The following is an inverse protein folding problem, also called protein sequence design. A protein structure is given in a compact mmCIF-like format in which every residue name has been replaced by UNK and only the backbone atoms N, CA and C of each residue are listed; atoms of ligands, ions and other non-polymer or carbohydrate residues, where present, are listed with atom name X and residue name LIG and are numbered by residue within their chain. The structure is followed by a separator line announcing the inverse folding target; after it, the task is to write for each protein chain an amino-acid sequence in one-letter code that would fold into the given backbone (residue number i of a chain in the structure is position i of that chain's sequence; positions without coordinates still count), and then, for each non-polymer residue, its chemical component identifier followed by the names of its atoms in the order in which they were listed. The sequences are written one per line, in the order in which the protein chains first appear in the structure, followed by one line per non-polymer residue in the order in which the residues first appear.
data_IF_485032303158
#
_entry.id   IF_485032303158
#
_cell.length_a   1.000
_cell.length_b   1.000
_cell.length_c   1.000
_cell.angle_alpha   90.00
_cell.angle_beta   90.00
_cell.angle_gamma   90.00
#
_symmetry.space_group_name_H-M   'P 1'
#
loop_
_entity.id
_entity.type
_entity.pdbx_description
1 polymer ?
#
# COMPACT_ATOMS: atom_id res chain seq x y z
N UNK A 1 23.15 -2.84 -6.19
CA UNK A 1 21.88 -2.79 -6.22
C UNK A 1 21.22 -1.07 -6.21
N UNK A 2 21.98 -0.08 -5.54
CA UNK A 2 21.79 1.20 -6.33
C UNK A 2 20.83 2.23 -5.47
N UNK A 3 20.53 0.89 -4.34
CA UNK A 3 18.77 2.00 -4.33
C UNK A 3 19.36 3.15 -2.56
N UNK A 4 20.44 3.68 -2.19
CA UNK A 4 20.62 4.92 -0.92
C UNK A 4 19.24 5.38 -1.45
N UNK A 5 19.38 6.24 -2.46
CA UNK A 5 18.30 7.30 -3.12
C UNK A 5 16.96 7.23 -2.48
N UNK A 6 16.53 6.14 -2.76
CA UNK A 6 14.88 5.17 -2.11
C UNK A 6 14.72 5.22 -0.73
N UNK A 7 15.75 4.47 -0.09
CA UNK A 7 15.51 5.24 1.44
C UNK A 7 15.53 6.01 2.10
N UNK A 8 16.33 7.17 1.73
CA UNK A 8 16.76 8.35 1.85
C UNK A 8 15.00 9.36 1.68
N UNK A 9 14.38 8.90 0.26
CA UNK A 9 13.59 9.27 0.04
C UNK A 9 12.10 9.04 0.95
N UNK A 10 12.43 7.82 1.22
CA UNK A 10 11.13 7.29 2.65
C UNK A 10 11.62 7.65 3.62
N UNK A 11 12.50 7.89 3.88
CA UNK A 11 12.63 8.09 5.55
C UNK A 11 12.66 9.47 5.59
N UNK A 12 12.53 10.23 4.52
CA UNK A 12 12.14 11.94 4.77
C UNK A 12 10.71 11.96 4.96
N UNK A 13 10.08 11.40 3.93
CA UNK A 13 8.54 11.74 4.19
C UNK A 13 8.20 11.32 5.69
N UNK A 14 8.66 10.10 5.93
CA UNK A 14 7.91 9.28 7.07
C UNK A 14 8.53 10.48 8.22
N UNK A 15 9.95 11.09 8.00
CA UNK A 15 10.16 11.50 9.48
C UNK A 15 9.25 12.78 9.32
N UNK A 16 9.42 13.60 8.31
CA UNK A 16 8.28 14.85 8.41
C UNK A 16 6.93 14.07 8.45
N UNK A 17 6.56 12.95 8.97
CA UNK A 17 4.96 12.90 9.18
C UNK A 17 5.32 13.10 10.85
N UNK A 18 6.27 12.23 10.90
CA UNK A 18 6.42 12.10 12.57
C UNK A 18 6.89 13.80 13.43
N UNK A 19 7.28 14.23 12.39
CA UNK A 19 7.81 15.51 13.11
C UNK A 19 6.47 16.54 13.15
N UNK A 20 5.75 16.32 11.96
CA UNK A 20 4.53 17.17 11.76
C UNK A 20 2.76 16.79 12.50
N UNK A 21 3.29 15.73 13.25
CA UNK A 21 2.22 14.94 14.23
C UNK A 21 1.04 14.08 13.17
N UNK A 22 1.57 13.47 11.97
CA UNK A 22 0.99 12.07 11.42
C UNK A 22 1.91 11.12 11.73
N UNK A 23 0.22 10.23 12.90
CA UNK A 23 0.79 9.04 13.29
C UNK A 23 1.28 7.81 12.30
N UNK A 24 2.33 7.27 11.99
CA UNK A 24 3.02 6.46 11.28
C UNK A 24 3.39 4.82 12.15
N UNK A 25 2.72 3.88 10.75
CA UNK A 25 2.49 2.73 11.75
C UNK A 25 3.92 2.20 11.72
N UNK A 26 3.73 0.99 12.92
CA UNK A 26 5.42 0.86 13.13
C UNK A 26 6.63 0.29 11.74
N UNK A 27 5.65 0.14 10.60
CA UNK A 27 5.91 -0.19 9.22
C UNK A 27 5.27 -2.31 8.94
N UNK A 28 5.32 -2.05 7.85
CA UNK A 28 4.39 -3.49 7.19
C UNK A 28 5.31 -4.10 5.90
N UNK A 29 4.77 -5.44 5.67
CA UNK A 29 5.63 -6.48 4.42
C UNK A 29 6.65 -6.54 5.08
N UNK A 30 7.71 -6.55 4.10
CA UNK A 30 8.93 -7.31 4.32
C UNK A 30 10.33 -6.18 4.72
N UNK A 31 9.66 -4.71 4.70
CA UNK A 31 10.45 -3.71 4.78
C UNK A 31 11.17 -3.99 6.33
N UNK A 32 9.96 -4.10 7.69
CA UNK A 32 10.51 -4.50 8.97
C UNK A 32 11.97 -5.37 8.84
N UNK A 33 12.49 -6.34 8.03
CA UNK A 33 13.33 -7.26 7.79
C UNK A 33 14.38 -6.22 8.26
N UNK A 34 14.73 -5.20 7.57
CA UNK A 34 15.79 -4.44 7.40
C UNK A 34 15.73 -3.67 8.72
N UNK A 35 17.21 -3.85 9.36
CA UNK A 35 17.87 -3.10 10.12
C UNK A 35 18.32 -1.11 10.14
N UNK A 36 18.87 -1.15 8.49
CA UNK A 36 18.95 -0.04 7.80
C UNK A 36 17.59 0.61 7.99
N UNK A 37 15.91 0.47 7.92
CA UNK A 37 15.09 0.71 7.59
C UNK A 37 14.76 1.52 9.37
N UNK A 38 15.26 0.25 10.03
CA UNK A 38 14.81 0.62 11.79
C UNK A 38 16.04 1.89 12.10
N UNK A 39 17.50 1.54 11.71
CA UNK A 39 18.05 2.94 12.26
C UNK A 39 17.55 3.72 11.48
N UNK A 40 17.27 3.91 10.42
CA UNK A 40 16.65 5.33 9.94
C UNK A 40 15.62 5.84 10.37
N UNK A 41 14.70 5.17 11.27
CA UNK A 41 13.04 5.31 11.84
C UNK A 41 12.06 5.49 10.78
N UNK A 42 12.77 4.40 9.33
CA UNK A 42 11.29 3.80 8.25
C UNK A 42 10.69 3.01 9.07
N UNK A 43 11.18 1.78 9.95
CA UNK A 43 10.06 1.09 10.53
C UNK A 43 10.64 1.13 12.12
N UNK A 44 9.87 0.85 12.93
CA UNK A 44 9.78 1.57 14.49
C UNK A 44 10.04 -0.10 14.73
N UNK A 45 10.41 -1.57 14.33
CA UNK A 45 10.05 -2.54 14.81
C UNK A 45 11.63 -3.30 14.71
N UNK A 46 11.86 -3.84 15.72
CA UNK A 46 13.68 -3.81 16.25
C UNK A 46 14.11 -5.55 15.30
N UNK A 47 14.56 -5.52 13.94
CA UNK A 47 14.37 -6.97 12.74
C UNK A 47 15.10 -7.92 13.94
N UNK A 48 16.40 -7.29 14.69
CA UNK A 48 17.05 -8.46 15.36
C UNK A 48 16.66 -9.04 16.64
N UNK A 49 15.39 -8.54 17.03
CA UNK A 49 14.53 -8.95 18.65
C UNK A 49 13.75 -9.89 17.84
N UNK A 50 13.60 -10.04 16.70
CA UNK A 50 12.26 -10.78 16.29
C UNK A 50 12.81 -11.38 15.02
N UNK A 51 13.68 -11.94 14.85
CA UNK A 51 14.79 -12.58 14.24
C UNK A 51 14.08 -12.28 12.41
N UNK A 52 13.43 -11.35 11.92
CA UNK A 52 13.60 -11.00 10.96
C UNK A 52 14.76 -10.64 10.03
N UNK A 53 14.52 -11.52 8.47
CA UNK A 53 14.72 -11.83 7.71
C UNK A 53 15.69 -10.37 6.58
N UNK A 54 16.86 -9.94 6.75
CA UNK A 54 16.67 -8.85 5.52
C UNK A 54 16.51 -9.13 4.18
N UNK A 55 16.95 -10.56 4.41
CA UNK A 55 16.98 -11.18 2.56
C UNK A 55 15.77 -11.28 2.06
N UNK A 56 14.65 -11.51 2.81
CA UNK A 56 13.61 -11.37 2.56
C UNK A 56 12.82 -10.10 2.11
N UNK A 57 13.46 -9.19 2.30
CA UNK A 57 13.03 -7.66 2.20
C UNK A 57 14.11 -7.50 0.71
N UNK A 58 15.50 -7.88 0.72
CA UNK A 58 16.31 -7.12 -0.51
C UNK A 58 17.33 -8.46 -0.54
N UNK A 59 16.55 -9.40 -1.69
CA UNK A 59 17.87 -10.57 -1.74
C UNK A 59 18.98 -10.11 -2.64
N UNK A 60 20.13 -10.42 -2.31
CA UNK A 60 21.39 -9.76 -3.03
C UNK A 60 21.54 -10.67 -4.29
N UNK A 61 21.00 -12.05 -4.49
CA UNK A 61 21.05 -12.87 -5.49
C UNK A 61 20.70 -12.35 -6.78
N UNK A 62 19.18 -11.48 -6.32
CA UNK A 62 18.14 -11.11 -7.04
C UNK A 62 18.20 -9.90 -6.74
N UNK A 63 18.50 -8.69 -7.88
CA UNK A 63 18.34 -7.02 -7.85
C UNK A 63 16.96 -6.97 -8.00
N UNK A 64 16.24 -6.63 -7.60
CA UNK A 64 14.87 -5.95 -7.47
C UNK A 64 14.67 -4.77 -7.02
N UNK A 65 13.90 -3.90 -7.80
CA UNK A 65 13.45 -3.11 -6.24
C UNK A 65 12.73 -3.35 -5.02
N UNK A 66 13.19 -2.75 -4.03
CA UNK A 66 12.31 -3.08 -3.08
C UNK A 66 11.28 -2.65 -2.98
N UNK A 67 9.96 -2.69 -2.34
CA UNK A 67 8.89 -1.83 -2.05
C UNK A 67 8.81 -1.55 -0.57
N UNK A 68 8.20 -0.64 -0.22
CA UNK A 68 8.41 0.03 1.38
C UNK A 68 6.36 0.25 1.57
N UNK A 69 5.66 -0.29 1.70
CA UNK A 69 4.83 0.05 2.11
C UNK A 69 4.42 0.69 3.39
N UNK A 70 4.08 2.32 3.69
CA UNK A 70 4.01 2.72 4.91
C UNK A 70 2.50 2.93 5.47
N UNK A 71 2.11 2.88 6.25
CA UNK A 71 0.83 2.99 6.82
C UNK A 71 0.77 4.11 7.86
N UNK A 72 0.00 5.05 6.91
CA UNK A 72 -0.50 6.74 7.73
C UNK A 72 -1.71 6.78 8.54
N UNK A 73 -2.22 7.50 9.16
CA UNK A 73 -2.75 8.16 10.16
C UNK A 73 -3.93 8.77 8.44
N UNK A 74 -5.30 7.73 8.35
CA UNK A 74 -6.35 8.17 7.39
C UNK A 74 -6.81 9.43 7.08
N UNK A 75 -7.05 10.27 8.33
CA UNK A 75 -7.23 11.56 8.25
C UNK A 75 -6.26 12.75 7.64
N UNK A 76 -5.04 12.26 7.93
CA UNK A 76 -3.77 12.96 7.94
C UNK A 76 -2.64 12.43 6.61
N UNK A 77 -3.43 11.38 6.01
CA UNK A 77 -2.60 10.68 4.79
C UNK A 77 -2.23 11.68 3.79
N UNK A 78 -3.09 12.71 3.58
CA UNK A 78 -3.59 13.68 2.27
C UNK A 78 -2.02 14.37 2.64
N UNK A 79 -1.97 15.16 3.38
CA UNK A 79 -0.81 16.20 3.86
C UNK A 79 0.51 15.81 3.60
N UNK A 80 0.45 14.28 3.83
CA UNK A 80 1.87 13.47 3.15
C UNK A 80 2.35 13.65 2.16
N UNK A 81 0.81 13.24 1.45
CA UNK A 81 1.01 13.36 -0.42
C UNK A 81 1.16 14.53 -0.71
N UNK A 82 1.00 15.41 -0.10
CA UNK A 82 0.80 17.36 -0.55
C UNK A 82 2.26 17.63 -0.34
N UNK A 83 2.92 17.51 1.01
CA UNK A 83 4.44 17.60 1.34
C UNK A 83 5.45 16.75 0.49
N UNK A 84 5.26 15.57 -0.20
CA UNK A 84 5.57 15.32 -1.11
C UNK A 84 5.63 15.89 -2.75
N UNK A 85 4.21 16.22 -2.87
CA UNK A 85 4.41 16.57 -4.34
C UNK A 85 5.16 18.16 -4.25
N UNK A 86 4.80 19.00 -3.33
CA UNK A 86 5.86 20.03 -2.68
C UNK A 86 7.35 20.16 -3.12
N UNK A 87 7.61 18.80 -2.20
CA UNK A 87 9.02 19.29 -2.15
C UNK A 87 9.88 18.40 -3.34
N UNK A 88 9.20 17.22 -4.01
CA UNK A 88 9.58 17.05 -5.05
C UNK A 88 8.89 17.39 -6.38
N UNK A 89 8.04 18.14 -6.63
CA UNK A 89 7.53 19.18 -7.38
C UNK A 89 6.14 18.09 -7.88
N UNK A 90 5.00 19.19 -7.91
CA UNK A 90 3.83 18.78 -8.48
C UNK A 90 3.53 18.11 -9.69
N UNK A 91 4.37 18.29 -10.47
CA UNK A 91 4.31 17.57 -11.91
C UNK A 91 4.95 16.37 -11.98
N UNK A 92 5.71 16.27 -10.42
CA UNK A 92 6.46 14.82 -10.86
C UNK A 92 5.76 13.58 -9.58
N UNK A 93 4.91 14.43 -8.71
CA UNK A 93 3.97 13.62 -8.46
C UNK A 93 2.62 13.68 -8.30
N UNK A 94 2.52 12.10 -8.43
CA UNK A 94 0.47 11.60 -8.95
C UNK A 94 0.30 10.35 -8.34
N UNK A 95 -0.87 10.15 -7.80
CA UNK A 95 -1.98 9.18 -7.41
C UNK A 95 -1.18 7.88 -8.91
N UNK A 96 -1.45 6.42 -8.49
CA UNK A 96 -1.80 5.79 -9.53
C UNK A 96 -3.28 5.45 -10.13
N UNK A 97 -3.67 5.30 -10.87
CA UNK A 97 -5.17 4.66 -11.00
C UNK A 97 -5.65 3.64 -10.77
N UNK A 98 -6.56 3.07 -10.55
CA UNK A 98 -7.00 2.09 -10.68
C UNK A 98 -8.01 1.14 -11.35
N UNK A 99 -8.15 0.31 -12.21
CA UNK A 99 -9.41 0.11 -12.79
C UNK A 99 -10.41 -0.90 -12.49
N UNK A 100 -11.20 -0.64 -11.67
CA UNK A 100 -12.43 -1.30 -11.59
C UNK A 100 -12.97 -2.28 -12.60
N UNK A 101 -12.34 -3.57 -12.16
CA UNK A 101 -12.89 -4.84 -13.53
C UNK A 101 -14.61 -5.27 -12.81
N UNK A 102 -15.41 -5.66 -13.26
CA UNK A 102 -17.01 -6.08 -12.70
C UNK A 102 -16.35 -7.51 -12.50
N UNK A 103 -17.11 -7.24 -11.20
CA UNK A 103 -17.24 -8.16 -9.98
C UNK A 103 -18.01 -9.20 -10.65
N UNK A 104 -18.11 -10.39 -10.68
CA UNK A 104 -19.15 -11.17 -10.96
C UNK A 104 -20.93 -10.93 -10.29
N UNK A 105 -20.43 -11.06 -9.65
CA UNK A 105 -21.81 -10.47 -8.45
C UNK A 105 -22.79 -9.30 -8.73
N UNK A 106 -21.56 -8.58 -9.07
CA UNK A 106 -22.08 -6.89 -10.13
C UNK A 106 -22.71 -7.52 -10.85
N UNK A 107 -22.18 -7.70 -12.12
CA UNK A 107 -22.06 -7.98 -13.83
C UNK A 107 -23.48 -8.74 -13.79
N UNK A 108 -24.34 -9.84 -12.98
CA UNK A 108 -25.48 -10.43 -12.52
C UNK A 108 -26.85 -9.67 -12.34
N UNK A 109 -26.19 -8.91 -11.21
CA UNK A 109 -26.91 -7.45 -10.95
C UNK A 109 -27.34 -6.58 -12.31
N UNK A 110 -26.40 -6.01 -12.78
CA UNK A 110 -26.23 -5.55 -13.85
C UNK A 110 -27.59 -5.84 -15.44
N UNK A 111 -27.16 -7.09 -15.30
CA UNK A 111 -27.44 -7.84 -16.69
C UNK A 111 -28.90 -7.84 -16.28
N UNK A 112 -29.29 -8.31 -15.06
CA UNK A 112 -30.67 -8.71 -14.35
C UNK A 112 -31.28 -7.41 -14.83
N UNK A 113 -30.78 -6.58 -14.27
CA UNK A 113 -31.59 -4.90 -14.43
C UNK A 113 -31.83 -4.52 -15.70
N UNK A 114 -31.37 -5.00 -16.75
CA UNK A 114 -30.79 -4.84 -18.33
C UNK A 114 -32.61 -5.63 -18.66
N UNK A 115 -32.31 -6.77 -18.41
CA UNK A 115 -33.42 -7.90 -18.61
C UNK A 115 -34.85 -7.33 -17.92
N UNK A 116 -34.72 -6.37 -17.23
CA UNK A 116 -35.88 -6.04 -16.48
C UNK A 116 -36.41 -6.91 -15.13
N UNK A 117 -35.62 -7.91 -15.05
CA UNK A 117 -35.55 -8.91 -13.66
C UNK A 117 -36.15 -8.00 -12.40
N UNK A 118 -36.84 -8.38 -11.41
CA UNK A 118 -36.94 -7.94 -9.98
C UNK A 118 -35.54 -7.70 -9.10
N UNK A 119 -35.20 -6.50 -8.58
CA UNK A 119 -33.67 -6.96 -7.61
C UNK A 119 -33.91 -8.08 -6.57
N UNK A 120 -34.48 -8.67 -6.01
CA UNK A 120 -34.84 -9.45 -5.23
C UNK A 120 -34.73 -10.84 -5.86
N UNK A 121 -35.27 -10.98 -7.28
CA UNK A 121 -34.83 -12.39 -7.99
C UNK A 121 -33.18 -12.39 -8.30
N UNK A 122 -32.41 -11.57 -8.80
CA UNK A 122 -31.01 -11.24 -9.70
C UNK A 122 -30.39 -11.13 -8.19
N UNK A 123 -30.60 -10.72 -7.04
CA UNK A 123 -29.79 -10.67 -5.73
C UNK A 123 -29.90 -12.16 -5.83
N UNK A 124 -30.66 -12.93 -5.07
CA UNK A 124 -30.72 -14.71 -5.20
C UNK A 124 -29.81 -15.22 -5.72
N UNK A 125 -29.99 -14.62 -7.02
CA UNK A 125 -28.72 -15.83 -8.09
C UNK A 125 -27.34 -15.09 -7.92
N UNK A 126 -27.03 -13.98 -7.68
CA UNK A 126 -25.67 -13.16 -7.39
C UNK A 126 -24.71 -13.52 -5.86
N UNK A 127 -26.04 -14.21 -4.95
CA UNK A 127 -25.36 -15.02 -3.71
C UNK A 127 -24.78 -16.32 -4.07
N UNK A 128 -25.40 -16.76 -5.11
CA UNK A 128 -24.85 -18.33 -5.10
C UNK A 128 -23.17 -18.30 -5.69
N UNK A 129 -23.01 -17.07 -5.90
CA UNK A 129 -21.43 -17.40 -6.80
C UNK A 129 -20.71 -17.15 -4.81
N UNK A 130 -19.73 -18.70 -5.35
CA UNK A 130 -19.01 -18.11 -4.36
C UNK A 130 -17.95 -17.04 -3.79
N UNK A 131 -17.54 -17.32 -2.51
CA UNK A 131 -16.87 -15.79 -2.51
C UNK A 131 -15.65 -15.39 -2.95
N UNK A 132 -14.96 -16.64 -2.92
CA UNK A 132 -13.66 -16.84 -2.94
C UNK A 132 -13.52 -17.49 -4.88
N UNK A 133 -12.58 -17.26 -5.63
CA UNK A 133 -11.60 -18.17 -6.89
C UNK A 133 -10.90 -18.86 -5.98
N UNK A 134 -11.52 -20.35 -6.05
CA UNK A 134 -10.77 -21.20 -5.47
C UNK A 134 -8.98 -21.07 -5.43
#
# INVERSE_FOLDING_TARGET
MGFPGYFLIVMEFIQWSKDNGVPVGPGRGSGAGSLVAYALKITDLDPLEFDLLFERFLNPERVSMPDFDVDFCMEKRDQVIEHVADMYGRDAVSQIITFGTMAAKAVIRDVGRVLGHPYGFVDRISKLIPPDPG
#
